data_IF_826326625611
#
_entry.id   IF_826326625611
#
_cell.length_a   1.000
_cell.length_b   1.000
_cell.length_c   1.000
_cell.angle_alpha   90.00
_cell.angle_beta   90.00
_cell.angle_gamma   90.00
#
_symmetry.space_group_name_H-M   'P 1'
#
loop_
_entity.id
_entity.type
_entity.pdbx_description
1 polymer ?
#
# COMPACT_ATOMS: atom_id res chain seq x y z
N UNK A 1 -7.49 -6.51 13.31
CA UNK A 1 -8.29 -7.03 14.17
C UNK A 1 -8.53 -5.94 15.29
N UNK A 2 -9.65 -4.99 15.97
CA UNK A 2 -10.25 -4.18 16.74
C UNK A 2 -11.17 -4.77 17.27
N UNK A 3 -11.01 -6.02 18.23
CA UNK A 3 -11.36 -6.69 18.76
C UNK A 3 -12.37 -6.12 19.88
N UNK A 4 -11.29 -5.61 20.89
CA UNK A 4 -12.15 -5.17 22.36
C UNK A 4 -12.79 -3.74 21.96
N UNK A 5 -11.78 -3.14 21.34
CA UNK A 5 -12.02 -1.78 21.08
C UNK A 5 -13.62 -1.28 20.37
N UNK A 6 -13.75 -2.28 18.98
CA UNK A 6 -15.33 -1.93 18.24
C UNK A 6 -16.51 -2.23 19.26
N UNK A 7 -15.67 -3.13 20.11
CA UNK A 7 -17.56 -3.56 20.15
C UNK A 7 -17.68 -3.14 21.83
N UNK A 8 -16.98 -2.57 22.08
CA UNK A 8 -17.11 -1.65 23.38
C UNK A 8 -17.48 -0.07 23.46
N UNK A 9 -16.81 0.07 22.22
CA UNK A 9 -17.39 1.89 21.39
C UNK A 9 -18.65 1.92 20.76
N UNK A 10 -18.91 1.07 20.38
CA UNK A 10 -20.36 1.16 19.75
C UNK A 10 -21.70 1.04 20.64
N UNK A 11 -21.46 0.74 21.86
CA UNK A 11 -22.35 0.83 22.70
C UNK A 11 -22.46 2.49 23.39
N UNK A 12 -20.85 3.50 23.03
CA UNK A 12 -20.95 4.73 23.96
C UNK A 12 -20.79 5.64 22.43
N UNK A 13 -22.31 6.84 22.98
CA UNK A 13 -22.32 7.59 21.41
C UNK A 13 -20.70 9.11 21.69
N UNK A 14 -20.15 8.62 22.28
CA UNK A 14 -18.69 9.31 22.56
C UNK A 14 -17.36 8.81 21.73
N UNK A 15 -17.54 7.78 21.08
CA UNK A 15 -16.58 7.43 20.45
C UNK A 15 -16.97 8.06 19.06
N UNK A 16 -15.37 8.19 18.29
CA UNK A 16 -15.17 8.62 17.29
C UNK A 16 -13.98 7.98 16.65
N UNK A 17 -14.45 7.13 15.47
CA UNK A 17 -13.41 6.38 14.56
C UNK A 17 -12.18 7.45 14.34
N UNK A 18 -10.99 7.38 14.28
CA UNK A 18 -9.97 8.21 13.65
C UNK A 18 -8.88 7.11 13.11
N UNK A 19 -8.84 7.49 11.86
CA UNK A 19 -7.33 6.80 11.25
C UNK A 19 -6.26 7.13 11.53
N UNK A 20 -5.29 6.72 12.26
CA UNK A 20 -4.24 6.90 12.71
C UNK A 20 -3.20 6.85 11.85
N UNK A 21 -2.80 8.19 11.64
CA UNK A 21 -1.36 8.30 10.25
C UNK A 21 -0.55 7.15 10.64
N UNK A 22 0.40 6.69 9.91
CA UNK A 22 1.41 5.47 9.94
C UNK A 22 0.74 4.46 10.73
N UNK A 23 -0.26 4.27 11.19
CA UNK A 23 -1.03 2.72 11.60
C UNK A 23 -1.22 1.64 10.47
N UNK A 24 -0.90 0.69 10.39
CA UNK A 24 -1.69 0.06 9.59
C UNK A 24 -2.76 -0.40 10.79
N UNK A 25 -3.51 -0.16 11.39
CA UNK A 25 -4.73 -0.23 11.61
C UNK A 25 -4.82 0.90 12.47
N UNK A 26 -6.86 0.86 12.37
CA UNK A 26 -7.57 2.06 12.46
C UNK A 26 -7.23 1.91 14.40
N UNK A 27 -7.33 3.27 14.78
CA UNK A 27 -7.35 3.94 16.25
C UNK A 27 -9.09 4.63 16.56
N UNK A 28 -9.62 4.27 17.66
CA UNK A 28 -10.77 4.80 17.71
C UNK A 28 -9.60 6.07 19.07
N UNK A 29 -10.37 7.27 19.17
CA UNK A 29 -10.30 7.88 19.98
C UNK A 29 -11.72 8.47 19.74
N UNK A 30 -11.60 9.06 21.37
CA UNK A 30 -12.96 9.65 21.88
C UNK A 30 -13.16 11.14 22.39
N UNK A 31 -14.07 11.95 22.06
CA UNK A 31 -13.79 13.16 22.06
C UNK A 31 -15.53 14.20 22.90
N UNK A 32 -15.32 14.11 23.71
CA UNK A 32 -16.97 15.06 23.62
C UNK A 32 -17.04 16.04 22.98
N UNK A 33 -16.32 16.66 22.43
CA UNK A 33 -15.94 18.36 21.12
C UNK A 33 -16.95 17.55 19.94
N UNK A 34 -16.92 16.08 19.59
CA UNK A 34 -17.27 15.92 17.91
C UNK A 34 -18.42 14.81 17.64
N UNK A 35 -19.24 15.29 18.32
CA UNK A 35 -20.36 13.84 18.52
C UNK A 35 -21.08 13.56 16.73
N UNK A 36 -20.93 13.19 16.35
CA UNK A 36 -21.34 12.49 15.71
C UNK A 36 -22.72 12.21 15.40
N UNK A 37 -23.61 12.08 15.22
CA UNK A 37 -24.95 10.96 14.81
C UNK A 37 -24.70 10.13 14.29
N UNK A 38 -25.85 8.96 14.18
CA UNK A 38 -25.52 8.03 13.46
C UNK A 38 -25.50 8.46 11.64
N UNK A 39 -26.43 9.38 11.09
CA UNK A 39 -26.95 9.56 9.80
C UNK A 39 -25.47 10.48 9.66
N UNK A 40 -24.76 11.31 10.44
CA UNK A 40 -23.56 11.63 10.12
C UNK A 40 -22.56 11.08 9.92
N UNK A 41 -22.23 9.64 10.42
CA UNK A 41 -21.04 8.60 10.54
C UNK A 41 -21.73 7.72 9.12
N UNK A 42 -22.81 7.44 9.28
CA UNK A 42 -23.17 6.98 7.75
C UNK A 42 -22.98 7.73 6.75
N UNK A 43 -23.00 8.73 6.50
CA UNK A 43 -22.51 9.65 5.46
C UNK A 43 -21.29 9.88 5.30
N UNK A 44 -20.54 10.08 6.00
CA UNK A 44 -19.18 9.59 6.55
C UNK A 44 -18.43 8.47 5.78
N UNK A 45 -19.21 7.66 6.35
CA UNK A 45 -19.01 6.61 5.70
C UNK A 45 -19.43 6.28 4.17
N UNK A 46 -20.04 6.53 3.83
CA UNK A 46 -20.40 6.80 2.12
C UNK A 46 -19.37 7.68 1.30
N UNK A 47 -19.04 8.90 1.89
CA UNK A 47 -17.57 9.79 1.45
C UNK A 47 -16.37 8.65 1.50
N UNK A 48 -16.18 8.27 2.61
CA UNK A 48 -15.07 7.55 2.79
C UNK A 48 -14.86 6.36 1.67
N UNK A 49 -16.01 5.69 1.20
CA UNK A 49 -16.09 4.96 0.43
C UNK A 49 -15.70 5.34 -0.90
N UNK A 50 -16.25 5.83 -1.12
CA UNK A 50 -16.64 7.35 -2.46
C UNK A 50 -14.82 7.41 -2.95
N UNK A 51 -14.38 7.98 -1.74
CA UNK A 51 -12.92 8.45 -2.04
C UNK A 51 -11.97 7.10 -1.83
N UNK A 52 -12.08 6.37 -1.46
CA UNK A 52 -11.48 4.57 -1.81
C UNK A 52 -11.63 4.11 -3.12
N UNK A 53 -12.97 3.96 -3.28
CA UNK A 53 -13.69 3.61 -4.73
C UNK A 53 -12.96 4.71 -6.14
N UNK A 54 -12.39 5.95 -5.54
CA UNK A 54 -12.05 6.68 -6.27
C UNK A 54 -12.96 7.77 -6.88
N UNK A 55 -14.48 7.77 -6.44
CA UNK A 55 -15.03 8.86 -6.92
C UNK A 55 -14.90 10.10 -5.95
N UNK A 56 -14.89 11.08 -6.60
CA UNK A 56 -14.68 12.21 -6.16
C UNK A 56 -15.97 12.63 -5.04
N UNK A 57 -15.91 12.69 -3.82
CA UNK A 57 -16.85 13.44 -3.60
C UNK A 57 -17.01 14.27 -2.41
N UNK A 58 -15.64 15.20 -2.71
CA UNK A 58 -15.22 15.90 -1.59
C UNK A 58 -14.82 16.17 0.13
N UNK A 59 -15.23 16.85 0.68
CA UNK A 59 -14.32 16.77 1.91
C UNK A 59 -15.47 15.37 2.72
N UNK A 60 -14.90 15.12 3.53
CA UNK A 60 -15.26 14.04 4.40
C UNK A 60 -15.96 14.44 5.72
N UNK A 61 -17.10 15.00 5.40
CA UNK A 61 -17.83 16.25 6.63
C UNK A 61 -18.97 15.27 7.48
N UNK A 62 -19.10 14.26 6.81
CA UNK A 62 -20.29 13.62 7.09
C UNK A 62 -21.86 14.34 6.91
N UNK A 63 -21.81 15.15 5.76
CA UNK A 63 -23.32 15.40 4.98
C UNK A 63 -23.10 15.16 3.65
N UNK A 64 -24.75 14.35 3.00
CA UNK A 64 -24.65 14.20 1.99
C UNK A 64 -24.74 15.65 1.25
N UNK A 65 -24.13 16.18 0.64
CA UNK A 65 -23.97 17.60 0.05
C UNK A 65 -24.30 17.28 -1.07
N UNK A 66 -24.70 18.42 -2.08
CA UNK A 66 -24.54 18.37 -3.68
C UNK A 66 -23.47 17.72 -4.19
N UNK A 67 -22.28 17.65 -3.85
CA UNK A 67 -21.44 17.37 -4.36
C UNK A 67 -21.12 15.86 -4.16
N UNK A 68 -21.63 15.39 -2.51
CA UNK A 68 -21.89 14.13 -3.02
C UNK A 68 -22.21 12.77 -3.23
N UNK A 69 -23.88 14.07 -3.33
CA UNK A 69 -24.93 13.41 -4.02
C UNK A 69 -24.72 13.16 -5.30
N UNK A 70 -23.98 14.04 -6.25
CA UNK A 70 -23.42 14.00 -7.85
C UNK A 70 -22.68 12.97 -8.16
N UNK A 71 -21.70 13.08 -6.95
CA UNK A 71 -20.69 11.94 -6.98
C UNK A 71 -21.33 10.16 -6.44
N UNK A 72 -22.22 10.51 -5.94
CA UNK A 72 -23.14 8.81 -5.74
C UNK A 72 -23.89 8.76 -7.45
N UNK A 73 -24.45 9.54 -7.77
CA UNK A 73 -25.50 9.38 -9.29
C UNK A 73 -24.39 9.17 -10.01
N UNK A 74 -23.00 9.69 -10.59
CA UNK A 74 -22.10 9.59 -11.62
C UNK A 74 -21.84 7.82 -11.43
N UNK A 75 -21.22 7.50 -9.96
CA UNK A 75 -21.01 6.46 -9.71
C UNK A 75 -21.93 4.84 -9.85
N UNK A 76 -23.51 5.28 -9.16
CA UNK A 76 -24.57 4.50 -10.40
C UNK A 76 -24.65 4.20 -11.39
N UNK A 77 -24.68 5.25 -12.37
CA UNK A 77 -24.46 5.46 -13.76
C UNK A 77 -23.36 4.78 -14.07
N UNK A 78 -22.15 4.87 -14.15
CA UNK A 78 -21.12 4.02 -13.96
C UNK A 78 -20.84 2.63 -13.98
N UNK A 79 -22.27 2.14 -13.02
CA UNK A 79 -22.10 0.81 -12.88
C UNK A 79 -23.58 0.28 -13.67
N UNK A 80 -24.25 0.97 -14.08
CA UNK A 80 -25.26 0.29 -14.74
C UNK A 80 -26.61 0.30 -13.57
N UNK A 81 -26.43 0.92 -12.60
CA UNK A 81 -27.51 0.82 -11.53
C UNK A 81 -28.53 1.57 -11.10
N UNK A 82 -29.53 1.55 -10.95
CA UNK A 82 -31.09 2.37 -10.45
C UNK A 82 -30.48 3.14 -9.53
N UNK A 83 -30.95 4.59 -9.72
CA UNK A 83 -30.89 5.54 -9.16
C UNK A 83 -31.61 5.24 -7.32
N UNK A 84 -32.84 4.57 -7.50
CA UNK A 84 -33.08 4.11 -6.54
C UNK A 84 -32.54 2.83 -5.51
N UNK A 85 -31.31 2.69 -5.87
CA UNK A 85 -30.15 1.70 -4.91
C UNK A 85 -30.53 2.15 -3.85
N UNK A 86 -30.66 1.20 -2.92
CA UNK A 86 -31.09 1.42 -1.29
C UNK A 86 -29.18 1.12 -0.83
N UNK A 87 -29.32 2.57 0.16
CA UNK A 87 -28.45 2.89 0.94
C UNK A 87 -26.87 1.80 1.48
N UNK A 88 -27.64 0.79 1.87
CA UNK A 88 -27.03 -0.61 2.17
C UNK A 88 -26.46 -1.39 0.84
N UNK A 89 -27.18 -1.16 -0.06
CA UNK A 89 -26.62 -1.99 -1.61
C UNK A 89 -25.53 -1.11 -2.04
N UNK A 90 -25.84 0.25 -2.13
CA UNK A 90 -25.09 1.17 -2.30
C UNK A 90 -23.53 1.09 -1.67
N UNK A 91 -23.48 1.17 -0.61
CA UNK A 91 -22.59 0.93 0.31
C UNK A 91 -21.36 -0.47 0.06
N UNK A 92 -22.38 -1.61 0.30
CA UNK A 92 -21.81 -2.62 -0.48
C UNK A 92 -20.72 -2.85 -1.97
N UNK A 93 -21.75 -2.09 -2.75
CA UNK A 93 -21.12 -2.28 -3.82
C UNK A 93 -19.96 -0.94 -4.25
N UNK A 94 -19.93 0.06 -3.13
CA UNK A 94 -18.67 1.11 -3.12
C UNK A 94 -17.58 0.31 -2.42
N UNK A 95 -18.20 -0.70 -1.18
CA UNK A 95 -16.71 -1.19 -0.46
C UNK A 95 -16.22 -2.37 -1.49
N UNK A 96 -16.50 -3.26 -2.16
CA UNK A 96 -16.58 -4.05 -3.44
C UNK A 96 -15.30 -3.55 -4.23
N UNK A 97 -15.88 -1.80 -4.59
CA UNK A 97 -15.18 -1.23 -5.59
C UNK A 97 -14.12 -0.82 -5.02
N UNK A 98 -14.06 -0.08 -4.29
CA UNK A 98 -12.60 -0.23 -3.21
C UNK A 98 -11.79 -1.18 -3.17
N UNK A 99 -12.19 -2.18 -2.42
CA UNK A 99 -11.34 -3.47 -2.27
C UNK A 99 -11.05 -3.99 -4.09
N UNK A 100 -11.53 -3.86 -5.25
CA UNK A 100 -10.60 -4.16 -6.83
C UNK A 100 -10.25 -3.13 -6.81
N UNK A 101 -10.22 -2.13 -6.36
CA UNK A 101 -9.10 -0.57 -6.79
C UNK A 101 -7.63 -0.91 -5.97
N UNK A 102 -7.98 -1.35 -4.87
CA UNK A 102 -7.08 -1.43 -3.77
C UNK A 102 -6.30 -2.69 -4.04
N UNK A 103 -7.09 -3.86 -4.78
CA UNK A 103 -6.11 -4.80 -5.26
C UNK A 103 -5.23 -4.36 -6.47
N UNK A 104 -5.75 -3.13 -7.17
CA UNK A 104 -5.41 -3.24 -8.36
C UNK A 104 -4.41 -1.76 -9.11
N UNK A 105 -3.95 -1.59 -7.04
CA UNK A 105 -2.89 -0.46 -7.39
C UNK A 105 -1.95 -0.54 -6.35
N UNK A 106 -0.50 0.11 -6.56
CA UNK A 106 0.54 -0.59 -5.53
C UNK A 106 1.82 -0.97 -6.35
N UNK A 107 2.84 -1.47 -5.83
CA UNK A 107 3.80 -2.39 -6.20
C UNK A 107 3.83 -3.09 -5.89
N UNK A 108 3.84 -4.56 -7.04
CA UNK A 108 4.31 -5.80 -6.64
C UNK A 108 5.49 -6.05 -7.35
N UNK A 109 5.76 -7.08 -7.02
CA UNK A 109 7.03 -7.88 -7.60
C UNK A 109 6.93 -9.26 -7.83
N UNK A 110 7.63 -9.94 -9.15
CA UNK A 110 7.22 -11.11 -9.13
C UNK A 110 8.11 -11.74 -9.67
N UNK A 111 8.91 -12.80 -8.97
CA UNK A 111 9.93 -13.78 -9.20
C UNK A 111 9.28 -14.51 -10.74
N UNK A 112 10.44 -14.48 -11.67
CA UNK A 112 10.41 -15.30 -12.94
C UNK A 112 11.74 -16.25 -12.92
N UNK A 113 12.22 -16.63 -11.86
CA UNK A 113 12.86 -17.48 -11.49
C UNK A 113 12.88 -19.04 -11.20
N UNK A 114 13.46 -20.10 -11.27
CA UNK A 114 13.28 -21.32 -10.42
C UNK A 114 13.72 -21.78 -9.01
N UNK A 115 13.92 -20.34 -8.61
CA UNK A 115 14.71 -20.02 -6.71
C UNK A 115 14.22 -19.24 -6.33
N UNK A 116 14.21 -19.00 -4.70
CA UNK A 116 13.61 -18.16 -4.16
C UNK A 116 14.10 -16.98 -4.36
N UNK A 117 13.51 -15.83 -3.91
CA UNK A 117 14.60 -14.44 -4.40
C UNK A 117 14.01 -13.92 -2.80
N UNK A 118 14.64 -12.98 -2.30
CA UNK A 118 14.72 -12.20 -1.00
C UNK A 118 14.41 -10.67 -1.74
N UNK A 119 13.40 -9.52 -2.13
CA UNK A 119 13.32 -8.85 -2.40
C UNK A 119 13.45 -7.13 -1.74
N UNK A 120 13.94 -6.23 -2.23
CA UNK A 120 13.84 -5.27 -1.70
C UNK A 120 13.47 -3.76 -2.09
N UNK A 121 12.59 -2.77 -1.74
CA UNK A 121 12.12 -1.56 -2.55
C UNK A 121 13.01 -0.49 -1.53
N UNK A 122 13.20 1.05 -2.74
CA UNK A 122 13.69 2.03 -2.55
C UNK A 122 12.20 2.95 -2.95
N UNK A 123 11.87 4.29 -2.44
CA UNK A 123 11.39 5.31 -3.12
C UNK A 123 11.88 6.44 -2.07
N UNK A 124 11.34 7.28 -3.07
CA UNK A 124 11.46 8.96 -1.84
C UNK A 124 9.99 8.96 -1.15
N UNK A 125 10.27 9.81 0.15
CA UNK A 125 9.33 9.45 1.18
C UNK A 125 9.44 10.90 1.75
N UNK A 126 8.46 12.03 1.54
CA UNK A 126 8.92 13.84 1.53
C UNK A 126 9.93 13.97 0.86
N UNK A 127 11.29 14.89 1.95
CA UNK A 127 12.09 15.14 0.94
C UNK A 127 13.43 13.95 1.33
N UNK A 128 13.27 12.82 1.69
CA UNK A 128 14.50 12.01 2.15
C UNK A 128 14.23 10.81 1.03
N UNK A 129 14.81 10.02 1.78
CA UNK A 129 14.39 8.12 0.63
C UNK A 129 14.08 7.27 1.84
N UNK A 130 13.87 6.22 1.94
CA UNK A 130 13.61 5.13 2.17
C UNK A 130 13.60 4.00 1.48
N UNK A 131 14.38 2.80 2.08
CA UNK A 131 14.56 1.58 1.68
C UNK A 131 13.87 0.86 2.70
N UNK A 132 12.84 -0.02 2.11
CA UNK A 132 12.55 -1.50 2.63
C UNK A 132 12.78 -3.05 2.24
N UNK A 133 13.04 -3.95 3.11
CA UNK A 133 12.95 -5.40 2.37
C UNK A 133 12.65 -6.13 3.83
N UNK A 134 12.73 -7.33 4.07
CA UNK A 134 12.78 -8.62 2.89
C UNK A 134 11.03 -8.56 2.56
N UNK A 135 10.45 -9.27 1.20
CA UNK A 135 10.06 -9.98 0.84
C UNK A 135 10.51 -11.21 0.45
N UNK A 136 9.66 -12.18 0.77
CA UNK A 136 10.49 -13.27 0.06
C UNK A 136 9.23 -13.80 -1.06
N UNK A 137 9.81 -13.80 -2.12
CA UNK A 137 9.36 -14.22 -3.24
C UNK A 137 9.43 -16.05 -3.94
N UNK A 138 8.73 -16.57 -3.07
CA UNK A 138 9.24 -18.17 -3.86
C UNK A 138 9.47 -18.15 -5.66
N UNK A 139 9.34 -18.95 -6.11
CA UNK A 139 9.54 -19.70 -7.61
C UNK A 139 7.91 -19.61 -8.59
N UNK A 140 7.92 -18.12 -9.57
CA UNK A 140 6.75 -17.66 -9.89
C UNK A 140 6.15 -16.81 -9.43
N UNK A 141 6.34 -16.80 -7.95
CA UNK A 141 5.40 -15.83 -7.32
C UNK A 141 5.04 -14.72 -7.13
N UNK A 142 4.67 -13.82 -6.62
CA UNK A 142 4.85 -12.50 -6.47
C UNK A 142 3.97 -12.08 -5.12
N UNK A 143 4.96 -10.87 -4.72
CA UNK A 143 4.49 -10.29 -3.63
C UNK A 143 3.74 -9.09 -3.85
N UNK A 144 3.14 -8.54 -2.88
CA UNK A 144 2.91 -7.02 -2.96
C UNK A 144 3.55 -6.28 -2.13
N UNK A 145 4.80 -5.52 -2.29
CA UNK A 145 4.90 -4.40 -1.43
C UNK A 145 4.48 -3.08 -1.23
N UNK A 146 3.89 -2.36 -1.86
CA UNK A 146 3.36 -1.00 -1.64
C UNK A 146 1.45 -1.34 -1.63
N UNK A 147 0.68 -1.18 -1.24
CA UNK A 147 -0.79 -1.69 -1.71
C UNK A 147 -1.60 -0.19 -1.68
N UNK A 148 -0.41 1.19 -1.65
CA UNK A 148 -1.62 2.17 -2.00
C UNK A 148 -1.11 2.55 -3.38
N UNK A 149 -1.98 3.40 -3.67
CA UNK A 149 -2.04 4.23 -4.95
C UNK A 149 -0.23 4.98 -5.35
N UNK A 150 0.16 4.17 -6.45
CA UNK A 150 1.63 5.16 -6.86
C UNK A 150 1.38 6.24 -7.33
N UNK A 151 1.59 7.31 -7.05
CA UNK A 151 1.32 8.85 -7.47
C UNK A 151 2.27 9.36 -8.35
N UNK A 152 3.65 8.65 -8.18
CA UNK A 152 4.57 9.33 -8.72
C UNK A 152 5.75 7.84 -9.15
N UNK A 153 6.46 8.34 -10.50
CA UNK A 153 7.73 7.86 -10.52
C UNK A 153 9.45 8.07 -9.55
N UNK A 154 9.69 7.06 -9.73
CA UNK A 154 10.80 6.86 -8.44
C UNK A 154 11.10 6.03 -7.59
N UNK A 155 10.73 4.75 -8.06
CA UNK A 155 10.75 3.43 -7.40
C UNK A 155 11.79 2.79 -7.91
N UNK A 156 12.23 1.88 -6.70
CA UNK A 156 13.61 1.30 -7.23
C UNK A 156 13.14 -0.35 -6.73
N UNK A 157 13.64 -0.94 -7.18
CA UNK A 157 13.89 -2.64 -7.26
C UNK A 157 15.32 -3.11 -6.99
N UNK A 158 15.07 -3.83 -5.69
CA UNK A 158 16.62 -4.96 -5.32
C UNK A 158 16.01 -6.25 -5.21
N UNK A 159 16.79 -7.28 -5.38
CA UNK A 159 16.62 -8.49 -5.21
C UNK A 159 17.83 -9.33 -4.86
N UNK A 160 18.17 -10.38 -3.85
CA UNK A 160 19.00 -11.49 -4.03
C UNK A 160 18.37 -12.75 -4.11
N UNK A 161 18.81 -13.64 -4.95
CA UNK A 161 18.09 -15.22 -5.74
C UNK A 161 19.05 -15.59 -4.76
N UNK A 162 18.61 -16.72 -4.06
CA UNK A 162 18.72 -18.11 -3.25
C UNK A 162 19.73 -18.78 -4.34
N UNK A 163 21.01 -19.34 -3.90
CA UNK A 163 21.74 -19.92 -4.88
C UNK A 163 22.09 -21.52 -4.30
N UNK A 164 21.89 -21.54 -2.89
CA UNK A 164 22.39 -22.92 -2.51
C UNK A 164 22.68 -22.96 -1.35
N UNK A 165 23.22 -23.79 -0.21
CA UNK A 165 23.39 -23.39 1.27
C UNK A 165 24.33 -22.40 1.89
N UNK A 166 23.42 -21.12 1.74
CA UNK A 166 24.80 -20.06 1.95
C UNK A 166 25.09 -18.82 0.99
N UNK A 167 24.71 -19.17 -0.03
CA UNK A 167 24.88 -18.77 -1.39
C UNK A 167 23.64 -17.67 -2.07
N UNK A 168 24.07 -16.69 -2.19
CA UNK A 168 23.11 -15.72 -2.67
C UNK A 168 23.95 -15.32 -4.03
N UNK A 169 23.09 -14.73 -5.38
CA UNK A 169 23.12 -14.36 -6.81
C UNK A 169 22.68 -12.67 -6.32
N UNK A 170 23.38 -11.35 -6.50
CA UNK A 170 22.67 -10.16 -6.44
C UNK A 170 22.26 -10.02 -7.76
N UNK A 171 21.09 -8.73 -7.47
CA UNK A 171 21.14 -7.90 -8.74
C UNK A 171 21.93 -7.51 -9.35
N UNK A 172 22.58 -7.45 -11.16
CA UNK A 172 23.58 -6.73 -11.61
C UNK A 172 23.49 -5.39 -12.07
N UNK A 173 21.66 -5.20 -12.58
CA UNK A 173 21.65 -4.34 -13.70
C UNK A 173 21.23 -2.99 -12.73
N UNK A 174 21.68 -2.97 -11.12
CA UNK A 174 21.07 -1.78 -10.21
C UNK A 174 22.60 -0.76 -10.42
N UNK A 175 21.72 0.71 -10.45
CA UNK A 175 22.80 1.43 -10.28
C UNK A 175 22.77 2.51 -8.97
N UNK A 176 21.42 2.47 -8.23
CA UNK A 176 21.39 3.40 -7.46
C UNK A 176 21.67 2.87 -5.74
N UNK A 177 22.49 3.32 -5.38
CA UNK A 177 22.81 2.69 -3.58
C UNK A 177 21.51 3.28 -2.95
N UNK A 178 21.48 1.80 -2.27
CA UNK A 178 20.54 2.31 -1.18
C UNK A 178 21.28 1.12 0.61
N UNK A 179 20.63 1.54 1.29
CA UNK A 179 20.60 0.69 2.56
C UNK A 179 20.09 -0.28 2.52
N UNK A 180 20.54 -1.89 2.65
CA UNK A 180 19.72 -2.83 2.89
C UNK A 180 20.20 -3.52 4.70
N UNK A 181 19.57 -4.76 4.88
CA UNK A 181 20.31 -4.96 6.51
C UNK A 181 19.95 -6.67 6.37
N UNK A 182 20.33 -7.27 7.06
CA UNK A 182 20.38 -8.66 6.74
C UNK A 182 19.21 -9.62 7.92
N UNK A 183 18.45 -8.45 8.04
CA UNK A 183 17.34 -9.00 8.99
C UNK A 183 16.16 -7.98 7.92
N UNK A 184 14.41 -8.32 7.69
CA UNK A 184 13.89 -7.53 7.85
C UNK A 184 13.89 -5.79 7.96
N UNK A 185 14.11 -5.12 6.87
CA UNK A 185 14.09 -3.50 7.58
C UNK A 185 13.22 -2.43 6.74
N UNK A 186 13.28 -1.36 7.15
CA UNK A 186 13.05 0.25 6.92
C UNK A 186 13.57 1.10 7.31
N UNK A 187 14.81 1.60 6.37
CA UNK A 187 15.76 2.08 6.44
C UNK A 187 15.41 3.92 6.05
N UNK A 188 15.65 4.77 6.69
CA UNK A 188 15.27 6.43 6.31
C UNK A 188 16.78 6.86 5.51
N UNK A 189 16.94 7.47 4.32
CA UNK A 189 18.28 7.47 3.61
C UNK A 189 19.16 6.63 3.40
N UNK A 190 20.01 7.43 2.23
CA UNK A 190 20.31 6.26 1.44
C UNK A 190 22.13 6.42 1.30
N UNK A 191 22.77 7.55 2.28
CA UNK A 191 23.60 7.42 2.47
C UNK A 191 24.65 7.15 3.78
N UNK A 192 25.92 6.67 3.66
CA UNK A 192 26.47 6.18 5.05
C UNK A 192 25.81 4.85 5.42
N UNK A 193 25.83 3.73 4.74
CA UNK A 193 25.39 2.57 5.26
C UNK A 193 25.94 1.87 6.18
N UNK A 194 26.99 1.90 5.67
CA UNK A 194 28.40 1.02 6.38
C UNK A 194 28.23 1.69 7.78
N UNK A 195 28.30 2.92 7.99
CA UNK A 195 28.89 3.21 9.44
C UNK A 195 27.37 3.39 10.32
N UNK A 196 26.20 2.87 9.84
CA UNK A 196 24.92 2.47 10.10
C UNK A 196 24.75 0.93 10.48
N UNK A 197 26.05 0.39 10.24
CA UNK A 197 26.10 -1.31 9.88
C UNK A 197 25.15 -1.87 9.01
N UNK A 198 24.64 -1.48 7.83
CA UNK A 198 23.83 -1.84 6.80
C UNK A 198 24.89 -2.02 5.95
N UNK A 199 24.37 -2.70 4.71
CA UNK A 199 25.19 -2.55 3.71
C UNK A 199 24.61 -2.06 2.52
N UNK A 200 25.52 -1.45 1.52
CA UNK A 200 24.97 -0.76 0.34
C UNK A 200 24.76 -2.19 -0.34
N UNK A 201 23.13 -1.49 -0.99
CA UNK A 201 22.56 -3.06 -2.36
C UNK A 201 22.46 -1.53 -3.52
N UNK A 202 22.74 -2.07 -4.75
CA UNK A 202 22.66 -1.39 -5.97
C UNK A 202 21.33 -1.74 -6.62
N UNK A 203 20.25 -0.93 -6.50
CA UNK A 203 19.11 -0.86 -6.79
C UNK A 203 18.92 -0.32 -8.09
N UNK A 204 18.33 -1.16 -8.77
CA UNK A 204 17.48 -0.72 -10.16
C UNK A 204 16.12 0.32 -10.45
N UNK A 205 16.06 1.18 -11.34
CA UNK A 205 15.05 2.26 -11.36
C UNK A 205 13.85 1.73 -11.93
N UNK A 206 12.95 1.49 -11.45
CA UNK A 206 11.52 1.09 -12.22
C UNK A 206 11.23 2.00 -12.97
N UNK A 207 10.48 0.88 -14.01
CA UNK A 207 9.75 2.00 -15.21
C UNK A 207 8.28 2.67 -14.25
N UNK A 208 7.90 3.73 -14.85
CA UNK A 208 6.92 4.73 -14.30
C UNK A 208 5.58 3.71 -14.13
N UNK A 209 5.05 4.02 -13.10
CA UNK A 209 3.63 3.39 -12.83
C UNK A 209 2.00 3.37 -13.93
N UNK A 210 1.64 3.15 -14.40
CA UNK A 210 0.47 3.24 -15.04
C UNK A 210 -0.49 2.87 -14.33
N UNK A 211 -1.87 3.93 -14.24
CA UNK A 211 -2.93 3.59 -13.50
C UNK A 211 -2.65 3.35 -12.17
N UNK A 212 -1.82 3.74 -11.46
CA UNK A 212 -1.04 3.66 -9.92
C UNK A 212 -1.24 2.56 -9.94
N UNK A 213 -0.18 1.52 -10.59
CA UNK A 213 -0.16 0.33 -10.37
C UNK A 213 1.12 0.20 -10.88
N UNK A 214 2.30 -0.49 -10.57
CA UNK A 214 3.88 -1.22 -11.65
C UNK A 214 3.55 -2.80 -11.03
N UNK A 215 4.35 -3.21 -11.94
CA UNK A 215 4.28 -4.89 -12.03
C UNK A 215 6.12 -4.99 -12.31
N UNK A 216 6.96 -5.48 -10.76
CA UNK A 216 7.93 -5.23 -11.20
C UNK A 216 8.63 -7.10 -11.57
N UNK A 217 9.37 -7.32 -12.88
CA UNK A 217 9.64 -9.01 -12.71
C UNK A 217 11.33 -8.96 -12.45
N UNK A 218 11.41 -9.64 -11.63
CA UNK A 218 13.00 -10.65 -11.76
C UNK A 218 12.99 -11.23 -12.70
N UNK A 219 13.97 -12.05 -13.39
CA UNK A 219 14.47 -13.09 -14.30
C UNK A 219 15.61 -13.30 -14.22
N UNK A 220 15.87 -14.31 -14.49
CA UNK A 220 17.64 -15.28 -14.13
C UNK A 220 18.46 -14.18 -14.46
N UNK A 221 18.10 -14.19 -15.83
CA UNK A 221 19.61 -12.90 -16.32
C UNK A 221 19.86 -11.30 -15.88
N UNK A 222 19.16 -11.37 -14.40
CA UNK A 222 19.08 -9.64 -13.48
C UNK A 222 19.92 -10.19 -12.73
N UNK A 223 20.43 -11.55 -12.29
CA UNK A 223 21.43 -11.72 -11.62
C UNK A 223 22.84 -12.16 -11.73
N UNK A 224 23.79 -12.30 -10.78
CA UNK A 224 25.33 -12.32 -10.97
C UNK A 224 25.65 -13.92 -10.51
N UNK A 225 26.37 -14.27 -10.90
CA UNK A 225 27.42 -15.11 -10.21
C UNK A 225 27.24 -15.03 -8.66
N UNK A 226 27.24 -16.88 -8.13
CA UNK A 226 27.08 -16.85 -6.82
C UNK A 226 28.08 -16.27 -6.02
N UNK A 227 27.67 -15.79 -4.95
CA UNK A 227 28.63 -15.47 -3.80
C UNK A 227 28.11 -15.57 -2.29
N UNK A 228 29.13 -15.67 -1.30
CA UNK A 228 28.57 -16.11 -0.16
C UNK A 228 27.74 -15.09 0.72
N UNK A 229 26.63 -15.70 1.12
CA UNK A 229 25.48 -14.48 2.12
C UNK A 229 26.50 -14.55 3.34
N UNK A 230 27.15 -13.08 3.09
CA UNK A 230 27.55 -12.50 4.33
C UNK A 230 27.24 -11.70 5.11
#
# INVERSE_FOLDING_TARGET
NIPDCGVRGLESREFRPVLVENANSWRTSFTETDKRNLEQSSAAGVQRLLDNAGVYSGRIDGYLGRKTRAAIGDFLQSKGLDANTTDADLMDILEQTAMDRARNVGLTFCNRTNKRIWSAMARRRGEGWESRGWWLLEAGGCARVIDEPLLQAGLFAYAEMEDGEGEVRMLTRGSDAFCVSKAKFAITGREACEEAAYRTGLFVATPAPVNRKLVFEFFERDFGEAVDAS
#
